data_IF_436709008946
#
_entry.id   IF_436709008946
#
_cell.length_a   1.000
_cell.length_b   1.000
_cell.length_c   1.000
_cell.angle_alpha   90.00
_cell.angle_beta   90.00
_cell.angle_gamma   90.00
#
_symmetry.space_group_name_H-M   'P 1'
#
loop_
_entity.id
_entity.type
_entity.pdbx_description
1 polymer ?
#
# COMPACT_ATOMS: atom_id res chain seq x y z
N UNK A 1 -74.12 -29.97 -4.80
CA UNK A 1 -74.27 -28.71 -4.42
C UNK A 1 -74.19 -27.87 -3.98
N UNK A 2 -72.56 -28.00 -3.44
CA UNK A 2 -71.78 -27.20 -2.24
C UNK A 2 -70.71 -26.80 -2.71
N UNK A 3 -70.41 -27.05 -3.99
CA UNK A 3 -68.78 -26.60 -4.50
C UNK A 3 -68.61 -25.50 -5.01
N UNK A 4 -69.38 -25.30 -5.68
CA UNK A 4 -69.51 -24.07 -6.78
C UNK A 4 -69.42 -22.96 -5.64
N UNK A 5 -70.00 -22.68 -4.89
CA UNK A 5 -70.09 -21.79 -3.71
C UNK A 5 -68.75 -21.63 -3.07
N UNK A 6 -67.92 -22.72 -2.67
CA UNK A 6 -66.57 -22.92 -2.10
C UNK A 6 -65.45 -22.26 -3.17
N UNK A 7 -65.87 -22.88 -4.59
CA UNK A 7 -64.96 -22.21 -5.25
C UNK A 7 -64.85 -20.61 -5.52
N UNK A 8 -65.82 -20.64 -5.18
CA UNK A 8 -66.10 -18.77 -5.52
C UNK A 8 -65.62 -18.05 -4.27
N UNK A 9 -65.20 -18.67 -3.19
CA UNK A 9 -64.79 -18.17 -2.06
C UNK A 9 -63.67 -17.97 -2.50
N UNK A 10 -62.67 -19.61 -2.88
CA UNK A 10 -61.47 -19.37 -3.03
C UNK A 10 -60.64 -18.48 -4.12
N UNK A 11 -61.75 -18.63 -4.98
CA UNK A 11 -60.64 -17.51 -6.19
C UNK A 11 -61.08 -16.11 -5.58
N UNK A 12 -61.89 -15.27 -5.04
CA UNK A 12 -62.22 -13.92 -4.43
C UNK A 12 -60.53 -13.99 -3.15
N UNK A 13 -60.61 -15.09 -2.21
CA UNK A 13 -59.54 -15.37 -1.28
C UNK A 13 -57.89 -14.94 -2.41
N UNK A 14 -57.60 -15.26 -3.57
CA UNK A 14 -56.91 -15.72 -4.72
C UNK A 14 -56.49 -14.16 -4.92
N UNK A 15 -57.98 -13.87 -5.27
CA UNK A 15 -58.10 -12.39 -6.09
C UNK A 15 -57.43 -11.50 -4.96
N UNK A 16 -57.81 -11.62 -4.00
CA UNK A 16 -57.36 -10.85 -2.73
C UNK A 16 -55.47 -10.74 -2.47
N UNK A 17 -55.26 -12.36 -2.19
CA UNK A 17 -53.80 -12.46 -2.21
C UNK A 17 -53.34 -11.65 -3.10
N UNK A 18 -53.66 -11.95 -4.47
CA UNK A 18 -52.60 -11.72 -5.84
C UNK A 18 -52.87 -9.79 -5.43
N UNK A 19 -53.31 -9.35 -4.58
CA UNK A 19 -53.71 -7.73 -5.23
C UNK A 19 -52.98 -7.09 -4.26
N UNK A 20 -52.37 -8.23 -2.72
CA UNK A 20 -51.80 -7.96 -1.80
C UNK A 20 -50.02 -8.31 -2.62
N UNK A 21 -49.87 -9.11 -2.84
CA UNK A 21 -48.78 -9.21 -3.27
C UNK A 21 -47.70 -8.25 -4.26
N UNK A 22 -49.27 -7.96 -5.20
CA UNK A 22 -48.65 -7.06 -6.08
C UNK A 22 -48.20 -5.58 -5.58
N UNK A 23 -49.24 -5.31 -4.21
CA UNK A 23 -48.93 -4.13 -3.62
C UNK A 23 -47.09 -4.02 -2.86
N UNK A 24 -46.94 -5.37 -2.58
CA UNK A 24 -45.82 -5.65 -1.75
C UNK A 24 -44.45 -5.42 -2.54
N UNK A 25 -44.89 -6.05 -4.06
CA UNK A 25 -43.82 -6.16 -4.92
C UNK A 25 -43.60 -4.83 -5.44
N UNK A 26 -44.52 -3.26 -5.82
CA UNK A 26 -44.58 -2.22 -6.01
C UNK A 26 -43.85 -1.72 -4.80
N UNK A 27 -43.92 -1.65 -3.44
CA UNK A 27 -43.30 -1.33 -2.41
C UNK A 27 -41.50 -1.41 -2.88
N UNK A 28 -41.26 -3.32 -3.10
CA UNK A 28 -40.12 -3.75 -3.37
C UNK A 28 -39.63 -3.31 -4.51
N UNK A 29 -40.01 -2.76 -5.50
CA UNK A 29 -39.20 -1.90 -6.66
C UNK A 29 -38.96 -0.51 -5.82
N UNK A 30 -39.58 0.22 -5.46
CA UNK A 30 -39.72 2.01 -4.95
C UNK A 30 -38.19 1.75 -3.92
N UNK A 31 -38.36 0.76 -2.93
CA UNK A 31 -37.52 0.98 -2.06
C UNK A 31 -35.89 0.19 -2.73
N UNK A 32 -36.09 -0.50 -4.10
CA UNK A 32 -35.09 -0.70 -4.83
C UNK A 32 -34.19 0.31 -5.44
N UNK A 33 -35.34 1.18 -5.97
CA UNK A 33 -34.87 2.61 -6.66
C UNK A 33 -33.75 4.06 -5.47
N UNK A 34 -34.69 3.54 -4.28
CA UNK A 34 -34.37 4.23 -3.82
C UNK A 34 -32.52 4.17 -3.32
N UNK A 35 -32.38 3.08 -3.29
CA UNK A 35 -31.22 2.60 -2.85
C UNK A 35 -30.22 2.75 -4.26
N UNK A 36 -30.84 2.49 -5.16
CA UNK A 36 -30.34 2.50 -6.29
C UNK A 36 -29.81 4.36 -6.21
N UNK A 37 -30.31 5.16 -6.62
CA UNK A 37 -30.20 6.31 -6.22
C UNK A 37 -29.42 6.64 -5.15
N UNK A 38 -29.36 6.30 -4.24
CA UNK A 38 -28.51 6.72 -3.16
C UNK A 38 -27.08 5.84 -3.31
N UNK A 39 -26.64 4.80 -3.88
CA UNK A 39 -25.56 4.17 -4.27
C UNK A 39 -24.97 4.87 -5.37
N UNK A 40 -25.45 5.62 -6.27
CA UNK A 40 -25.02 6.09 -7.72
C UNK A 40 -24.65 8.07 -6.81
N UNK A 41 -25.37 8.86 -5.71
CA UNK A 41 -25.10 9.86 -5.59
C UNK A 41 -23.99 9.52 -4.04
N UNK A 42 -23.86 8.57 -4.06
CA UNK A 42 -22.78 7.96 -2.91
C UNK A 42 -21.16 7.68 -3.32
N UNK A 43 -21.55 7.00 -4.59
CA UNK A 43 -20.44 6.85 -5.87
C UNK A 43 -19.71 8.19 -6.74
N UNK A 44 -20.67 8.80 -6.79
CA UNK A 44 -20.21 10.48 -7.41
C UNK A 44 -19.37 11.39 -6.33
N UNK A 45 -20.16 11.28 -4.69
CA UNK A 45 -19.22 11.91 -3.54
C UNK A 45 -18.12 11.19 -3.72
N UNK A 46 -17.80 9.72 -3.35
CA UNK A 46 -16.47 9.12 -3.09
C UNK A 46 -15.44 9.57 -4.24
N UNK A 47 -15.95 9.71 -5.40
CA UNK A 47 -15.25 9.87 -6.65
C UNK A 47 -14.84 11.69 -6.53
N UNK A 48 -15.00 12.48 -6.41
CA UNK A 48 -14.67 13.93 -5.71
C UNK A 48 -14.01 13.85 -5.02
N UNK A 49 -13.97 12.85 -3.50
CA UNK A 49 -13.39 12.67 -2.78
C UNK A 49 -12.04 12.37 -3.18
N UNK A 50 -12.04 11.00 -4.05
CA UNK A 50 -10.89 10.71 -4.19
C UNK A 50 -10.04 11.63 -5.22
N UNK A 51 -10.74 12.70 -5.99
CA UNK A 51 -10.01 13.90 -7.20
C UNK A 51 -9.73 14.86 -6.07
N UNK A 52 -9.97 14.97 -4.78
CA UNK A 52 -9.37 16.19 -4.02
C UNK A 52 -8.49 15.64 -3.18
N UNK A 53 -8.53 14.52 -2.91
CA UNK A 53 -7.69 13.79 -2.51
C UNK A 53 -6.41 13.45 -2.86
N UNK A 54 -6.08 13.34 -4.12
CA UNK A 54 -5.34 12.73 -5.13
C UNK A 54 -4.38 14.27 -5.80
N UNK A 55 -5.61 15.36 -5.94
CA UNK A 55 -4.91 16.76 -5.82
C UNK A 55 -3.89 17.38 -4.64
N UNK A 56 -3.72 17.47 -3.62
CA UNK A 56 -3.98 17.50 -2.07
C UNK A 56 -2.33 16.64 -1.84
N UNK A 57 -2.61 15.37 -2.32
CA UNK A 57 -0.90 14.88 -2.31
C UNK A 57 -0.05 15.12 -3.83
N UNK A 58 -0.42 15.51 -4.57
CA UNK A 58 0.05 16.26 -5.58
C UNK A 58 0.75 17.72 -5.30
N UNK A 59 0.06 17.86 -4.78
CA UNK A 59 0.54 19.69 -4.16
C UNK A 59 1.53 19.32 -2.72
N UNK A 60 1.49 18.49 -1.84
CA UNK A 60 2.15 18.23 -1.13
C UNK A 60 3.52 17.76 -1.48
N UNK A 61 3.61 16.22 -2.41
CA UNK A 61 4.65 16.07 -2.95
C UNK A 61 5.33 17.56 -3.77
N UNK A 62 4.91 18.41 -4.53
CA UNK A 62 5.70 19.40 -5.44
C UNK A 62 5.84 20.05 -3.79
N UNK A 63 5.67 20.16 -3.14
CA UNK A 63 6.00 21.07 -1.54
C UNK A 63 7.32 20.31 -1.05
N UNK A 64 7.33 19.43 -1.13
CA UNK A 64 8.17 18.30 -0.32
C UNK A 64 9.23 18.33 -1.15
N UNK A 65 9.51 18.47 -2.88
CA UNK A 65 10.04 18.26 -3.54
C UNK A 65 11.44 19.81 -3.45
N UNK A 66 9.77 20.98 -3.90
CA UNK A 66 10.75 22.27 -3.41
C UNK A 66 11.48 22.45 -2.08
N UNK A 67 11.05 22.09 -1.23
CA UNK A 67 11.75 21.85 0.10
C UNK A 67 13.12 21.52 0.35
N UNK A 68 13.26 20.25 -0.49
CA UNK A 68 14.33 19.27 -0.73
C UNK A 68 15.32 19.86 -1.42
N UNK A 69 14.66 20.70 -2.71
CA UNK A 69 15.43 21.34 -3.33
C UNK A 69 16.47 22.72 -2.49
N UNK A 70 16.01 23.16 -2.20
CA UNK A 70 15.91 24.59 -1.21
C UNK A 70 16.99 23.83 -0.20
N UNK A 71 16.76 22.75 0.34
CA UNK A 71 17.60 22.01 1.73
C UNK A 71 19.20 21.60 0.77
N UNK A 72 19.22 21.25 -0.51
CA UNK A 72 20.07 21.06 -1.02
C UNK A 72 21.21 22.26 -1.68
N UNK A 73 20.26 23.25 -2.03
CA UNK A 73 21.27 24.57 -2.20
C UNK A 73 21.95 24.74 -0.66
N UNK A 74 21.03 25.09 0.43
CA UNK A 74 22.09 25.48 1.25
C UNK A 74 22.61 24.58 1.50
N UNK A 75 22.90 22.95 1.81
CA UNK A 75 23.70 22.06 2.00
C UNK A 75 25.01 22.33 0.94
N UNK A 76 24.69 22.76 -0.05
CA UNK A 76 25.91 22.68 -1.00
C UNK A 76 26.52 24.09 -0.79
N UNK A 77 26.09 25.20 -0.38
CA UNK A 77 26.32 27.12 0.15
C UNK A 77 27.66 26.78 1.35
N UNK A 78 26.94 25.76 2.34
CA UNK A 78 27.95 25.65 3.41
C UNK A 78 28.54 24.65 3.03
N UNK A 79 28.60 23.55 2.47
CA UNK A 79 29.92 22.71 2.10
C UNK A 79 31.17 23.97 0.87
N UNK A 80 30.65 24.53 0.45
CA UNK A 80 31.76 25.64 -0.02
C UNK A 80 32.23 26.38 0.40
N UNK A 81 31.35 26.91 1.71
CA UNK A 81 32.32 27.77 2.86
C UNK A 81 33.33 27.19 3.35
N UNK A 82 32.72 25.78 3.80
CA UNK A 82 34.10 24.99 4.56
C UNK A 82 35.00 24.66 3.76
N UNK A 83 34.74 24.63 2.48
CA UNK A 83 36.30 24.24 1.71
C UNK A 83 37.06 25.28 1.55
N UNK A 84 36.34 26.75 1.66
CA UNK A 84 37.19 27.90 1.45
C UNK A 84 37.82 28.21 2.50
N UNK A 85 36.98 28.36 4.21
CA UNK A 85 37.81 28.09 5.07
C UNK A 85 38.78 27.31 5.18
N UNK A 86 38.75 26.27 4.69
CA UNK A 86 39.78 25.21 4.69
C UNK A 86 41.18 25.15 3.87
N UNK A 87 40.70 25.90 2.76
CA UNK A 87 41.99 26.32 2.08
C UNK A 87 42.85 27.54 2.43
N UNK A 88 42.07 28.22 3.18
CA UNK A 88 42.63 29.62 4.07
C UNK A 88 43.62 29.32 4.79
N UNK A 89 43.99 28.42 5.32
CA UNK A 89 44.46 27.71 6.46
C UNK A 89 45.61 26.85 5.82
N UNK A 90 45.53 26.70 4.22
CA UNK A 90 46.90 25.40 3.89
C UNK A 90 47.24 26.69 2.47
N UNK A 91 48.30 27.54 2.87
CA UNK A 91 49.28 27.70 2.37
C UNK A 91 50.31 29.22 2.47
N UNK A 92 51.42 29.63 1.76
CA UNK A 92 52.44 29.09 2.66
C UNK A 92 53.08 30.12 3.77
N UNK A 93 53.98 29.60 4.71
CA UNK A 93 55.52 30.25 5.29
C UNK A 93 56.34 29.14 5.78
N UNK A 94 57.33 29.54 4.85
CA UNK A 94 58.50 28.89 5.10
C UNK A 94 59.64 29.23 6.32
N UNK A 95 60.58 28.79 6.81
CA UNK A 95 61.53 29.02 7.55
C UNK A 95 61.22 28.49 8.89
N UNK A 96 61.86 27.76 9.89
CA UNK A 96 63.49 27.71 10.09
C UNK A 96 63.36 26.38 11.04
N UNK A 97 64.83 25.95 10.60
CA UNK A 97 65.55 24.40 11.28
C UNK A 97 65.30 24.51 12.59
N UNK A 98 65.38 23.45 13.33
CA UNK A 98 66.85 22.45 13.95
C UNK A 98 66.05 21.15 14.26
N UNK A 99 66.75 20.29 13.94
CA UNK A 99 66.76 18.83 14.56
C UNK A 99 67.35 19.03 15.84
N UNK A 100 67.02 18.42 17.18
CA UNK A 100 67.47 16.07 16.90
C UNK A 100 66.28 16.25 17.61
N UNK A 101 66.11 14.52 18.30
CA UNK A 101 67.14 13.25 18.00
C UNK A 101 65.64 11.93 17.93
N UNK A 102 66.31 11.03 17.10
CA UNK A 102 66.13 9.63 17.67
C UNK A 102 65.90 9.32 18.61
N UNK A 103 65.20 7.73 18.76
CA UNK A 103 65.44 6.43 18.16
C UNK A 103 64.46 5.81 17.41
N UNK A 104 65.20 4.76 16.86
CA UNK A 104 64.32 3.77 15.96
C UNK A 104 63.89 2.73 16.61
N UNK A 105 63.50 1.36 15.70
CA UNK A 105 61.75 1.05 15.76
C UNK A 105 61.64 -0.36 16.05
N UNK A 106 60.18 -0.93 16.17
CA UNK A 106 59.55 -1.63 16.10
C UNK A 106 58.37 -2.20 15.60
N UNK A 107 58.67 -2.47 14.60
CA UNK A 107 57.43 -3.14 13.63
C UNK A 107 56.76 -4.55 13.85
N UNK A 108 55.14 -4.28 14.09
CA UNK A 108 54.32 -5.10 13.75
C UNK A 108 54.30 -5.49 12.89
N UNK A 109 53.48 -6.15 11.87
CA UNK A 109 53.23 -6.49 10.74
C UNK A 109 51.88 -6.73 11.09
N UNK A 110 51.15 -6.11 10.51
CA UNK A 110 49.13 -6.84 10.68
C UNK A 110 48.74 -7.72 8.91
N UNK A 111 48.49 -8.36 9.00
CA UNK A 111 48.28 -8.61 7.78
C UNK A 111 47.24 -8.23 6.38
N UNK A 112 47.53 -8.37 5.37
CA UNK A 112 46.65 -7.98 4.26
C UNK A 112 45.43 -8.65 4.28
N UNK A 113 44.47 -8.43 4.48
CA UNK A 113 43.30 -9.23 3.78
C UNK A 113 42.75 -8.73 2.61
N UNK A 114 42.86 -9.82 1.67
CA UNK A 114 42.13 -9.47 0.44
C UNK A 114 40.99 -8.85 0.04
N UNK A 115 40.35 -7.85 -0.45
CA UNK A 115 38.91 -7.91 -0.61
C UNK A 115 38.38 -8.85 -1.21
N UNK A 116 37.00 -9.83 -0.43
CA UNK A 116 35.96 -10.33 -1.40
C UNK A 116 35.43 -9.94 -2.37
N UNK A 117 34.85 -10.49 -3.39
CA UNK A 117 33.74 -9.69 -4.40
C UNK A 117 32.81 -9.43 -3.65
N UNK A 118 32.20 -8.16 -3.70
CA UNK A 118 31.25 -7.63 -3.26
C UNK A 118 29.56 -8.66 -3.89
N UNK A 119 29.00 -9.22 -3.63
CA UNK A 119 27.52 -9.89 -4.59
C UNK A 119 27.05 -8.37 -4.29
N UNK A 120 26.48 -7.99 -5.74
CA UNK A 120 25.65 -6.79 -5.24
C UNK A 120 24.43 -6.94 -5.45
N UNK A 121 23.96 -6.71 -3.93
CA UNK A 121 22.41 -6.14 -3.02
C UNK A 121 21.79 -6.00 -4.26
N UNK A 122 20.69 -6.71 -4.61
CA UNK A 122 19.48 -5.87 -5.56
C UNK A 122 18.82 -4.57 -4.66
N UNK A 123 18.89 -3.38 -5.30
CA UNK A 123 18.62 -2.29 -5.40
C UNK A 123 17.11 -2.43 -4.36
N UNK A 124 16.97 -2.53 -3.63
CA UNK A 124 15.68 -2.05 -3.11
C UNK A 124 14.90 -0.74 -3.66
N UNK A 125 13.97 -0.51 -4.63
CA UNK A 125 13.15 0.71 -4.88
C UNK A 125 11.83 0.45 -4.45
N UNK A 126 11.29 1.58 -4.06
CA UNK A 126 9.87 1.86 -3.52
C UNK A 126 9.19 2.51 -4.55
N UNK A 127 8.40 3.13 -4.72
CA UNK A 127 7.01 4.09 -5.19
C UNK A 127 6.43 5.09 -4.34
N UNK A 128 6.16 6.31 -4.10
CA UNK A 128 5.27 6.80 -3.68
C UNK A 128 3.73 6.30 -3.73
N UNK A 129 3.58 5.42 -3.80
CA UNK A 129 2.70 4.50 -4.12
C UNK A 129 2.15 3.52 -3.55
N UNK A 130 3.60 2.57 -3.60
CA UNK A 130 3.40 1.45 -3.22
C UNK A 130 5.09 1.37 -1.86
N UNK A 131 5.07 1.44 -0.80
CA UNK A 131 6.02 1.07 -0.33
C UNK A 131 6.92 0.24 -0.27
N UNK A 132 6.21 -1.06 -0.56
CA UNK A 132 7.00 -2.50 -0.45
C UNK A 132 8.36 -2.37 -1.89
N UNK A 133 9.27 -3.46 -1.52
CA UNK A 133 10.27 -3.82 -2.34
C UNK A 133 9.66 -4.22 -3.48
N UNK A 134 9.74 -3.08 -4.80
CA UNK A 134 9.82 -4.17 -6.30
C UNK A 134 10.04 -5.69 -6.47
N UNK A 135 9.25 -6.64 -6.82
CA UNK A 135 9.95 -7.76 -6.88
C UNK A 135 9.07 -8.55 -5.56
N UNK A 136 9.04 -8.24 -4.73
CA UNK A 136 8.19 -8.69 -3.47
C UNK A 136 6.80 -9.28 -3.92
N UNK A 137 6.70 -10.27 -2.81
CA UNK A 137 4.52 -10.61 -3.03
C UNK A 137 3.79 -9.57 -2.79
N UNK A 138 4.14 -9.27 -1.40
CA UNK A 138 3.84 -7.74 -1.09
C UNK A 138 3.97 -6.26 -2.25
N UNK A 139 4.67 -6.19 -2.75
CA UNK A 139 4.79 -5.57 -3.93
C UNK A 139 4.11 -5.77 -5.24
N UNK A 140 3.64 -7.21 -5.26
CA UNK A 140 2.96 -7.43 -6.55
C UNK A 140 0.95 -7.29 -5.85
N UNK A 141 1.03 -7.52 -4.73
CA UNK A 141 0.35 -7.94 -4.53
C UNK A 141 -0.72 -6.21 -3.80
N UNK A 142 0.20 -5.47 -3.33
CA UNK A 142 -0.58 -3.86 -3.31
C UNK A 142 -0.27 -3.21 -4.90
N UNK A 143 0.25 -3.82 -6.25
CA UNK A 143 0.20 -3.28 -7.25
C UNK A 143 -1.14 -3.53 -8.03
N UNK A 144 -2.03 -4.52 -7.65
CA UNK A 144 -2.79 -5.51 -7.97
C UNK A 144 -4.41 -4.99 -7.13
N UNK A 145 -4.12 -4.99 -5.64
CA UNK A 145 -4.73 -4.32 -4.75
C UNK A 145 -4.47 -3.00 -3.95
N UNK A 146 -4.95 -1.82 -4.77
CA UNK A 146 -4.35 -0.41 -4.48
C UNK A 146 -4.88 0.09 -3.00
N UNK A 147 -6.19 -0.64 -2.45
CA UNK A 147 -6.99 -0.19 -1.82
C UNK A 147 -5.97 -1.32 -0.28
N UNK A 148 -5.17 -1.81 -0.38
CA UNK A 148 -4.01 -2.64 0.85
C UNK A 148 -3.39 -1.55 1.27
N UNK A 149 -3.03 -1.83 2.60
CA UNK A 149 -2.46 -1.19 3.36
C UNK A 149 -0.42 -0.80 3.02
N UNK A 150 0.26 0.10 3.15
CA UNK A 150 1.27 0.13 2.89
C UNK A 150 2.00 -0.51 4.08
N UNK A 151 2.15 -0.58 5.10
CA UNK A 151 2.44 -0.63 6.67
C UNK A 151 1.70 -1.73 6.98
N UNK A 152 1.64 -2.71 6.10
CA UNK A 152 1.19 -4.33 6.45
C UNK A 152 2.08 -5.06 6.86
N UNK A 153 3.20 -4.63 6.85
CA UNK A 153 4.65 -5.60 7.14
C UNK A 153 4.79 -6.71 5.62
N UNK A 154 5.22 -7.89 6.16
CA UNK A 154 5.87 -9.28 5.80
C UNK A 154 4.07 -9.37 4.82
N UNK A 155 4.04 -10.84 3.91
CA UNK A 155 3.34 -11.48 3.74
C UNK A 155 2.36 -12.09 4.80
N UNK A 156 2.86 -12.77 5.56
CA UNK A 156 2.40 -13.69 6.51
C UNK A 156 1.44 -12.74 7.63
N UNK A 157 1.49 -11.44 7.65
CA UNK A 157 1.39 -10.32 8.53
C UNK A 157 0.10 -9.27 7.99
N UNK A 158 -0.16 -9.55 6.96
CA UNK A 158 -1.08 -8.83 6.24
C UNK A 158 -2.28 -9.07 6.89
N UNK A 159 -2.93 -10.29 6.91
CA UNK A 159 -4.33 -10.63 7.57
C UNK A 159 -4.67 -9.69 9.22
N UNK A 160 -3.20 -10.20 10.11
CA UNK A 160 -3.32 -9.70 10.92
C UNK A 160 -3.61 -7.83 10.91
N UNK A 161 -2.67 -7.27 9.73
CA UNK A 161 -2.47 -5.59 9.60
C UNK A 161 -4.12 -5.19 9.11
N UNK A 162 -4.41 -6.02 8.04
CA UNK A 162 -5.80 -5.36 7.78
C UNK A 162 -6.76 -5.72 8.65
N UNK A 163 -7.03 -6.74 9.59
CA UNK A 163 -7.78 -6.49 10.52
C UNK A 163 -7.85 -5.42 11.64
N UNK A 164 -6.31 -5.41 11.81
CA UNK A 164 -6.28 -3.88 12.42
C UNK A 164 -6.56 -2.42 12.04
N UNK A 165 -6.62 -2.50 10.53
CA UNK A 165 -6.78 -1.50 9.89
C UNK A 165 -8.32 -1.77 9.79
N UNK A 166 -9.04 -2.39 10.64
CA UNK A 166 -10.87 -2.59 10.31
C UNK A 166 -11.54 -3.39 9.33
N UNK A 167 -10.42 -3.78 7.97
CA UNK A 167 -11.06 -4.55 7.05
C UNK A 167 -11.38 -6.04 7.91
N UNK A 168 -12.48 -6.78 6.90
CA UNK A 168 -13.24 -7.53 7.23
C UNK A 168 -12.04 -8.53 6.86
N UNK A 169 -11.89 -10.02 7.72
CA UNK A 169 -10.81 -10.91 7.52
C UNK A 169 -11.59 -12.33 7.99
N UNK A 170 -11.08 -13.02 6.88
CA UNK A 170 -12.06 -14.63 7.23
C UNK A 170 -11.30 -15.58 6.03
N UNK A 171 -12.17 -16.90 5.85
CA UNK A 171 -11.85 -17.75 5.48
C UNK A 171 -12.86 -18.78 3.85
N UNK A 172 -13.41 -17.60 3.47
CA UNK A 172 -14.24 -17.32 2.27
C UNK A 172 -13.40 -17.01 1.38
N UNK A 173 -13.33 -17.70 0.18
CA UNK A 173 -12.90 -16.95 -0.61
C UNK A 173 -13.49 -16.01 -1.80
N UNK A 174 -13.54 -15.28 -1.91
CA UNK A 174 -13.81 -13.75 -3.03
C UNK A 174 -12.78 -13.44 -3.76
N UNK A 175 -13.09 -13.24 -5.10
CA UNK A 175 -12.38 -11.82 -5.87
C UNK A 175 -12.57 -10.92 -5.48
N UNK A 176 -10.80 -10.34 -6.15
CA UNK A 176 -10.49 -9.38 -5.51
C UNK A 176 -10.00 -9.10 -3.99
N UNK A 177 -10.47 -10.48 -3.02
CA UNK A 177 -9.41 -10.58 -2.11
C UNK A 177 -7.90 -10.90 -2.35
N UNK A 178 -7.50 -10.57 -1.03
CA UNK A 178 -6.23 -10.71 -0.66
C UNK A 178 -5.88 -12.31 0.08
N UNK A 179 -5.34 -12.89 -0.57
CA UNK A 179 -4.72 -14.25 0.40
C UNK A 179 -3.42 -13.79 0.82
N UNK A 180 -3.44 -14.71 2.39
CA UNK A 180 -2.22 -14.54 3.11
C UNK A 180 -2.38 -16.16 3.52
N UNK A 181 -0.47 -16.25 3.17
CA UNK A 181 0.06 -17.51 3.75
C UNK A 181 1.04 -17.69 5.07
N UNK A 182 0.57 -17.72 5.91
CA UNK A 182 1.82 -17.69 6.91
C UNK A 182 2.57 -18.90 7.21
N UNK A 183 3.54 -19.17 6.74
CA UNK A 183 4.28 -20.23 6.40
C UNK A 183 5.42 -20.53 7.90
N UNK A 184 5.33 -19.66 8.80
CA UNK A 184 6.45 -19.66 9.51
C UNK A 184 7.60 -18.70 9.40
N UNK A 185 7.83 -18.04 8.20
CA UNK A 185 8.45 -17.15 7.62
C UNK A 185 8.23 -15.78 7.38
N UNK A 186 8.27 -15.13 5.91
CA UNK A 186 7.72 -13.87 5.93
C UNK A 186 6.40 -14.00 5.31
N UNK A 187 6.58 -15.28 5.00
CA UNK A 187 4.75 -15.78 4.71
C UNK A 187 4.35 -15.20 2.93
N UNK A 188 3.52 -15.30 2.72
CA UNK A 188 3.10 -15.34 0.82
C UNK A 188 1.88 -14.30 1.43
N UNK A 189 1.62 -13.24 0.31
CA UNK A 189 0.39 -12.52 -0.21
C UNK A 189 0.41 -12.72 -1.69
N UNK A 190 -1.34 -12.92 -2.56
CA UNK A 190 -1.02 -13.12 -3.81
C UNK A 190 -3.04 -12.13 -3.29
N UNK A 191 -3.28 -11.49 -4.60
CA UNK A 191 -4.43 -11.38 -5.29
C UNK A 191 -5.42 -12.43 -6.01
N UNK A 192 -6.41 -12.73 -4.98
CA UNK A 192 -7.48 -13.46 -5.62
C UNK A 192 -8.18 -13.05 -6.53
N UNK A 193 -7.95 -13.82 -8.30
CA UNK A 193 -8.47 -13.33 -9.30
C UNK A 193 -9.71 -14.42 -9.82
N UNK A 194 -9.79 -15.64 -9.26
CA UNK A 194 -10.95 -16.33 -9.30
C UNK A 194 -11.05 -17.43 -8.18
N UNK A 195 -12.10 -17.88 -8.36
CA UNK A 195 -12.84 -18.53 -6.92
C UNK A 195 -13.72 -20.15 -7.36
N UNK A 196 -13.07 -21.21 -8.09
CA UNK A 196 -13.57 -22.05 -8.45
C UNK A 196 -14.27 -23.40 -7.49
N UNK A 197 -13.71 -23.34 -6.32
CA UNK A 197 -14.60 -23.81 -5.20
C UNK A 197 -13.84 -22.97 -3.62
N UNK A 198 -14.93 -23.60 -2.84
CA UNK A 198 -14.37 -23.12 -0.99
C UNK A 198 -12.82 -23.56 -0.98
N UNK A 199 -12.17 -24.56 -1.85
CA UNK A 199 -10.72 -24.84 -1.39
C UNK A 199 -10.20 -25.08 -2.80
N UNK A 200 -10.32 -24.22 -3.71
CA UNK A 200 -9.29 -24.33 -5.46
C UNK A 200 -9.61 -22.47 -5.64
N UNK A 201 -8.39 -21.98 -5.71
CA UNK A 201 -8.78 -20.13 -5.67
C UNK A 201 -7.54 -20.09 -7.04
N UNK A 202 -7.21 -19.53 -7.70
CA UNK A 202 -6.52 -18.47 -8.93
C UNK A 202 -6.18 -17.28 -8.38
N UNK A 203 -5.17 -17.09 -7.96
CA UNK A 203 -3.87 -15.99 -7.62
C UNK A 203 -3.18 -15.69 -8.84
N UNK A 204 -2.86 -13.96 -8.43
CA UNK A 204 -1.74 -13.16 -9.11
C UNK A 204 -1.04 -12.24 -8.24
#
# INVERSE_FOLDING_TARGET
INTIAANMAAIKENQNALRIQQADLEVAKVNLAIQLASAEDEKASLLNQQAAAQQAAAEALAAQQVAQAKAREEAAQQAASVEEAKAAIVAPAAMVAESPVTPAPASITAPSATPVASVARPQVSYSSVNNYPVGQCTWGAKSLAPWAGNNWGNGGQWAASAQAAGYSVGTTPMVGAIAVWNDGGYGHVAVVVEVQSSSNIRVM
#
